data_IF_320995279523
#
_entry.id   IF_320995279523
#
_cell.length_a   1.000
_cell.length_b   1.000
_cell.length_c   1.000
_cell.angle_alpha   90.00
_cell.angle_beta   90.00
_cell.angle_gamma   90.00
#
_symmetry.space_group_name_H-M   'P 1'
#
loop_
_entity.id
_entity.type
_entity.pdbx_description
1 polymer ?
#
# COMPACT_ATOMS: atom_id res chain seq x y z
N UNK A 1 8.94 0.57 -44.87
CA UNK A 1 10.04 -0.41 -44.75
C UNK A 1 10.61 -0.45 -44.01
N UNK A 2 10.91 -1.80 -43.35
CA UNK A 2 11.42 -2.58 -41.76
C UNK A 2 11.80 -1.90 -40.49
N UNK A 3 11.64 -2.55 -39.87
CA UNK A 3 11.47 -3.81 -39.30
C UNK A 3 11.23 -3.97 -38.13
N UNK A 4 10.53 -4.47 -37.27
CA UNK A 4 10.25 -5.35 -35.85
C UNK A 4 11.11 -6.31 -35.55
N UNK A 5 11.95 -6.11 -34.64
CA UNK A 5 12.44 -7.05 -33.78
C UNK A 5 11.89 -6.66 -31.92
N UNK A 6 11.20 -8.09 -32.22
CA UNK A 6 10.39 -8.28 -30.71
C UNK A 6 11.65 -9.41 -29.83
N UNK A 7 11.38 -9.21 -28.53
CA UNK A 7 12.38 -10.09 -27.74
C UNK A 7 11.97 -11.61 -28.04
N UNK A 8 12.97 -12.68 -27.90
CA UNK A 8 12.64 -13.70 -27.76
C UNK A 8 12.75 -14.17 -26.09
N UNK A 9 11.21 -15.10 -25.86
CA UNK A 9 11.21 -15.71 -24.87
C UNK A 9 11.67 -16.96 -24.81
N UNK A 10 12.83 -17.20 -23.95
CA UNK A 10 13.30 -18.46 -23.81
C UNK A 10 12.93 -19.33 -23.00
N UNK A 11 11.73 -20.33 -23.20
CA UNK A 11 11.74 -21.39 -21.85
C UNK A 11 12.73 -22.12 -21.67
N UNK A 12 12.84 -22.29 -20.78
CA UNK A 12 13.59 -23.38 -20.32
C UNK A 12 13.02 -24.97 -20.06
N UNK A 13 13.28 -26.14 -20.61
CA UNK A 13 12.49 -27.31 -20.06
C UNK A 13 12.52 -27.82 -19.19
N UNK A 14 11.59 -28.11 -18.48
CA UNK A 14 11.49 -29.16 -17.39
C UNK A 14 12.06 -30.38 -17.41
N UNK A 15 13.36 -30.88 -16.59
CA UNK A 15 13.87 -31.94 -16.06
C UNK A 15 13.37 -32.83 -15.80
N UNK A 16 12.54 -33.72 -16.39
CA UNK A 16 11.87 -34.85 -15.73
C UNK A 16 13.16 -36.17 -15.12
N UNK A 17 13.27 -36.26 -13.87
CA UNK A 17 13.84 -37.60 -13.51
C UNK A 17 13.19 -38.50 -13.64
N UNK A 18 13.32 -39.69 -14.70
CA UNK A 18 12.64 -40.86 -14.23
C UNK A 18 13.78 -41.82 -13.91
N UNK A 19 13.23 -42.46 -12.86
CA UNK A 19 13.67 -43.81 -12.12
C UNK A 19 13.56 -44.57 -13.03
N UNK A 20 14.39 -45.61 -13.75
CA UNK A 20 14.30 -46.38 -14.52
C UNK A 20 15.05 -47.82 -13.49
N UNK A 21 13.99 -48.83 -12.80
CA UNK A 21 14.72 -49.72 -12.33
C UNK A 21 15.27 -50.84 -13.22
N UNK A 22 16.48 -51.16 -13.29
CA UNK A 22 17.02 -52.22 -14.18
C UNK A 22 17.14 -53.62 -13.23
N UNK A 23 15.96 -54.57 -13.55
CA UNK A 23 15.91 -55.47 -13.12
C UNK A 23 16.72 -56.69 -14.52
N UNK A 24 18.12 -56.95 -13.59
CA UNK A 24 19.43 -58.12 -14.04
C UNK A 24 18.58 -59.68 -13.22
N UNK A 25 18.05 -60.20 -14.36
CA UNK A 25 17.80 -61.34 -13.83
C UNK A 25 18.59 -62.27 -14.75
N UNK A 26 19.86 -62.87 -13.59
CA UNK A 26 21.08 -63.72 -14.38
C UNK A 26 20.60 -65.32 -13.75
N UNK A 27 20.12 -65.94 -14.49
CA UNK A 27 19.91 -67.32 -13.71
C UNK A 27 20.83 -67.97 -13.94
N UNK A 28 20.94 -68.81 -12.52
CA UNK A 28 22.16 -69.67 -12.84
C UNK A 28 21.52 -71.18 -12.27
N UNK A 29 21.22 -72.29 -12.86
CA UNK A 29 20.45 -73.52 -12.69
C UNK A 29 21.50 -74.03 -11.57
N UNK A 30 21.28 -74.78 -10.65
CA UNK A 30 22.46 -75.68 -9.73
C UNK A 30 21.36 -76.85 -9.52
N UNK A 31 22.18 -78.32 -9.23
CA UNK A 31 21.60 -79.83 -9.11
C UNK A 31 21.17 -79.49 -7.99
N UNK A 32 20.05 -80.06 -8.00
CA UNK A 32 19.36 -80.90 -6.17
C UNK A 32 20.48 -81.94 -6.16
N UNK A 33 21.01 -82.06 -4.67
CA UNK A 33 21.36 -83.21 -3.71
C UNK A 33 20.24 -83.96 -3.23
N UNK A 34 19.09 -85.00 -3.25
CA UNK A 34 18.69 -85.60 -2.35
C UNK A 34 19.25 -86.24 -0.97
N UNK A 35 18.05 -86.07 0.19
CA UNK A 35 18.73 -86.85 1.05
C UNK A 35 18.89 -85.48 2.34
N UNK A 36 17.48 -86.43 2.91
CA UNK A 36 17.57 -86.23 4.44
C UNK A 36 17.56 -85.20 5.52
N UNK A 37 16.15 -85.49 6.08
CA UNK A 37 16.30 -84.71 7.56
C UNK A 37 15.86 -83.44 7.99
N UNK A 38 14.70 -82.90 7.58
CA UNK A 38 14.45 -81.66 7.87
C UNK A 38 14.16 -81.87 9.82
N UNK A 39 15.24 -81.46 10.36
CA UNK A 39 14.20 -81.36 12.13
C UNK A 39 13.56 -79.48 12.03
N UNK A 40 12.20 -79.44 12.22
CA UNK A 40 11.18 -78.62 11.95
C UNK A 40 12.10 -77.22 12.04
N UNK A 41 11.87 -75.98 11.45
CA UNK A 41 12.21 -74.76 11.59
C UNK A 41 11.57 -74.09 12.03
N UNK A 42 10.37 -74.65 12.68
CA UNK A 42 8.88 -73.53 13.14
C UNK A 42 9.83 -72.83 14.33
N UNK A 43 11.10 -74.05 15.54
CA UNK A 43 11.06 -73.58 16.76
C UNK A 43 12.46 -72.17 16.39
N UNK A 44 12.95 -72.08 15.72
CA UNK A 44 14.25 -70.97 16.02
C UNK A 44 13.41 -69.37 15.56
N UNK A 45 12.16 -69.12 14.69
CA UNK A 45 11.56 -67.69 14.57
C UNK A 45 11.07 -67.57 16.26
N UNK A 46 10.52 -68.82 17.34
CA UNK A 46 10.02 -67.76 18.80
C UNK A 46 11.25 -67.39 18.89
N UNK A 47 12.64 -67.90 18.64
CA UNK A 47 13.63 -67.44 20.06
C UNK A 47 13.75 -65.94 19.02
N UNK A 48 13.90 -65.78 17.70
CA UNK A 48 14.46 -64.27 17.56
C UNK A 48 13.48 -63.31 18.38
N UNK A 49 12.30 -63.32 18.24
CA UNK A 49 11.12 -63.03 18.40
C UNK A 49 11.30 -62.47 20.05
N UNK A 50 11.69 -63.23 20.83
CA UNK A 50 11.87 -62.85 22.36
C UNK A 50 12.94 -62.37 22.80
N UNK A 51 14.03 -62.04 21.68
CA UNK A 51 15.14 -61.07 22.04
C UNK A 51 14.93 -59.60 22.24
N UNK A 52 15.33 -59.03 23.26
CA UNK A 52 14.87 -57.94 23.98
C UNK A 52 14.69 -56.49 23.05
N UNK A 53 16.13 -56.58 22.14
CA UNK A 53 16.67 -55.83 21.27
C UNK A 53 15.34 -55.66 20.09
N UNK A 54 14.28 -56.68 19.60
CA UNK A 54 13.46 -57.24 18.59
C UNK A 54 12.15 -56.93 19.21
N UNK A 55 12.06 -57.09 20.62
CA UNK A 55 11.01 -56.60 21.36
C UNK A 55 10.79 -54.66 21.30
N UNK A 56 11.79 -54.39 21.64
CA UNK A 56 12.44 -52.94 21.71
C UNK A 56 11.99 -52.08 19.93
N UNK A 57 12.37 -53.21 19.49
CA UNK A 57 12.53 -52.34 17.99
C UNK A 57 11.05 -52.40 17.30
N UNK A 58 9.96 -53.57 17.96
CA UNK A 58 8.78 -53.53 17.46
C UNK A 58 7.81 -52.71 17.75
N UNK A 59 8.17 -51.94 19.50
CA UNK A 59 7.50 -51.39 20.49
C UNK A 59 7.70 -50.40 19.52
N UNK A 60 8.93 -49.66 19.82
CA UNK A 60 9.41 -48.42 18.44
C UNK A 60 8.83 -48.20 17.63
N UNK A 61 9.07 -49.20 16.65
CA UNK A 61 8.13 -48.78 15.12
C UNK A 61 6.22 -48.98 15.44
N UNK A 62 6.04 -49.60 16.75
CA UNK A 62 4.58 -49.66 16.58
C UNK A 62 4.41 -48.33 17.62
N UNK A 63 4.73 -47.82 18.33
CA UNK A 63 4.53 -46.32 19.07
C UNK A 63 4.66 -45.62 17.71
N UNK A 64 5.45 -45.35 16.65
CA UNK A 64 5.51 -44.59 15.90
C UNK A 64 4.47 -44.82 14.96
N UNK A 65 4.03 -45.83 14.57
CA UNK A 65 3.04 -46.00 13.42
C UNK A 65 1.63 -45.24 14.04
N UNK A 66 1.25 -45.65 15.28
CA UNK A 66 0.19 -45.32 16.18
C UNK A 66 0.26 -43.93 16.40
N UNK A 67 1.54 -43.03 16.63
CA UNK A 67 1.79 -41.81 16.61
C UNK A 67 1.52 -41.04 15.60
N UNK A 68 2.16 -41.46 14.20
CA UNK A 68 1.65 -40.68 13.42
C UNK A 68 0.16 -41.11 12.77
N UNK A 69 -0.17 -42.21 12.88
CA UNK A 69 -1.64 -42.32 12.43
C UNK A 69 -3.04 -41.46 13.70
N UNK A 70 -2.57 -41.25 14.72
CA UNK A 70 -2.53 -40.26 15.34
C UNK A 70 -2.60 -38.61 15.13
N UNK A 71 -1.42 -38.57 14.93
CA UNK A 71 -1.45 -37.15 14.27
C UNK A 71 -2.17 -36.84 12.89
N UNK A 72 -2.23 -37.94 11.76
CA UNK A 72 -2.96 -37.51 10.99
C UNK A 72 -4.32 -37.70 11.20
N UNK A 73 -5.00 -38.23 11.81
CA UNK A 73 -6.39 -38.22 13.10
C UNK A 73 -6.70 -37.08 13.56
N UNK A 74 -6.00 -37.00 14.28
CA UNK A 74 -6.07 -35.10 15.34
C UNK A 74 -5.72 -34.25 15.09
N UNK A 75 -4.29 -34.34 14.44
CA UNK A 75 -3.16 -32.97 13.79
C UNK A 75 -4.12 -32.32 13.37
N UNK A 76 -5.02 -32.48 12.08
CA UNK A 76 -5.77 -31.83 11.32
C UNK A 76 -6.76 -31.13 12.25
N UNK A 77 -7.32 -31.55 13.01
CA UNK A 77 -8.48 -30.92 13.93
C UNK A 77 -8.24 -30.00 15.11
N UNK A 78 -6.60 -29.74 15.12
CA UNK A 78 -6.25 -28.62 16.09
C UNK A 78 -6.12 -27.45 15.88
N UNK A 79 -6.19 -27.06 14.05
CA UNK A 79 -6.29 -25.97 13.52
C UNK A 79 -7.67 -25.52 13.30
N UNK A 80 -8.77 -26.59 13.44
CA UNK A 80 -9.99 -25.86 13.35
C UNK A 80 -10.88 -25.87 14.44
N UNK A 81 -9.74 -25.50 15.78
CA UNK A 81 -10.39 -25.07 17.08
C UNK A 81 -10.59 -23.66 16.99
N UNK A 82 -12.36 -23.76 17.62
CA UNK A 82 -12.65 -21.95 17.52
C UNK A 82 -11.83 -21.45 18.07
N UNK A 83 -10.64 -22.12 19.19
CA UNK A 83 -10.06 -20.64 19.61
C UNK A 83 -9.06 -20.58 19.01
N UNK A 84 -8.12 -20.97 17.74
CA UNK A 84 -7.96 -20.31 16.90
C UNK A 84 -8.22 -19.48 15.80
N UNK A 85 -9.73 -19.95 15.35
CA UNK A 85 -10.44 -18.87 14.17
C UNK A 85 -9.96 -17.86 14.89
N UNK A 86 -9.89 -16.45 13.46
CA UNK A 86 -10.12 -15.50 13.51
C UNK A 86 -11.17 -14.43 13.47
N UNK A 87 -11.52 -13.69 14.46
CA UNK A 87 -12.65 -13.16 14.95
C UNK A 87 -12.19 -11.68 14.84
N UNK A 88 -13.27 -10.30 14.28
CA UNK A 88 -12.54 -8.93 14.44
C UNK A 88 -12.27 -8.79 15.81
N UNK A 89 -12.58 -9.09 16.98
CA UNK A 89 -12.22 -9.06 18.12
C UNK A 89 -10.91 -9.41 18.49
N UNK A 90 -10.41 -10.23 17.79
CA UNK A 90 -9.27 -10.56 17.81
C UNK A 90 -8.03 -9.44 16.97
N UNK A 91 -8.45 -8.95 16.41
CA UNK A 91 -7.36 -7.95 15.14
C UNK A 91 -7.31 -6.75 16.10
N UNK A 92 -6.58 -6.15 16.45
CA UNK A 92 -6.02 -4.49 16.83
C UNK A 92 -5.65 -3.57 16.05
N UNK A 93 -6.06 -2.25 15.46
CA UNK A 93 -6.28 -1.84 15.06
C UNK A 93 -5.89 -0.56 15.71
N UNK A 94 -5.36 0.71 14.73
CA UNK A 94 -5.41 2.04 15.56
C UNK A 94 -6.83 2.03 14.96
N UNK A 95 -6.97 3.87 15.54
CA UNK A 95 -8.26 3.98 15.67
C UNK A 95 -8.70 4.41 13.95
N UNK A 96 -9.52 4.03 13.44
CA UNK A 96 -10.11 4.36 11.56
C UNK A 96 -10.11 5.76 12.13
N UNK A 97 -9.85 6.56 10.85
CA UNK A 97 -10.60 7.91 10.16
C UNK A 97 -12.17 7.85 10.10
N UNK A 98 -12.88 8.81 9.98
CA UNK A 98 -14.28 8.94 9.34
C UNK A 98 -14.51 8.71 8.26
N UNK A 99 -13.25 8.67 7.45
CA UNK A 99 -13.26 8.34 5.87
C UNK A 99 -13.51 6.71 5.79
N UNK A 100 -12.71 6.04 6.68
CA UNK A 100 -12.66 4.80 6.58
C UNK A 100 -13.96 4.03 6.53
N UNK A 101 -13.82 3.61 5.11
CA UNK A 101 -15.50 2.31 5.42
C UNK A 101 -15.93 1.47 6.20
N UNK A 102 -16.71 1.14 6.72
CA UNK A 102 -17.07 0.04 7.62
C UNK A 102 -16.12 0.05 8.86
N UNK A 103 -16.19 -1.50 9.22
CA UNK A 103 -15.28 -2.26 9.70
C UNK A 103 -14.27 -2.70 9.23
N UNK A 104 -12.72 -2.21 9.21
CA UNK A 104 -11.97 -2.62 8.97
C UNK A 104 -11.35 -4.09 9.13
N UNK A 105 -11.40 -4.38 10.35
CA UNK A 105 -11.40 -5.47 11.08
C UNK A 105 -12.00 -6.45 10.62
N UNK A 106 -13.56 -6.43 10.40
CA UNK A 106 -14.13 -7.47 10.02
C UNK A 106 -14.18 -8.07 8.77
N UNK A 107 -13.35 -6.41 7.85
CA UNK A 107 -13.54 -7.28 6.49
C UNK A 107 -12.16 -7.18 5.94
N UNK A 108 -11.24 -7.81 7.01
CA UNK A 108 -9.86 -8.59 7.16
C UNK A 108 -10.35 -9.47 7.22
N UNK A 109 -10.93 -10.00 8.41
CA UNK A 109 -11.48 -11.12 8.97
C UNK A 109 -11.66 -12.50 7.54
N UNK A 110 -12.83 -11.95 7.45
CA UNK A 110 -13.79 -12.28 5.96
C UNK A 110 -12.85 -12.86 4.73
N UNK A 111 -12.06 -11.68 4.75
CA UNK A 111 -10.72 -12.01 3.38
C UNK A 111 -10.21 -13.47 3.80
N UNK A 112 -9.61 -13.26 4.98
CA UNK A 112 -8.57 -14.07 5.47
C UNK A 112 -9.36 -15.62 6.03
N UNK A 113 -10.64 -15.51 6.27
CA UNK A 113 -11.60 -17.04 6.62
C UNK A 113 -11.55 -17.42 5.18
N UNK A 114 -11.89 -16.38 3.73
CA UNK A 114 -12.07 -17.18 2.63
C UNK A 114 -10.76 -17.80 2.06
N UNK A 115 -9.43 -17.80 2.97
CA UNK A 115 -8.65 -18.18 2.44
C UNK A 115 -8.29 -19.03 3.23
N UNK A 116 -8.68 -19.84 4.00
CA UNK A 116 -8.85 -20.96 5.41
C UNK A 116 -8.23 -20.74 6.43
N UNK A 117 -7.18 -19.51 6.32
CA UNK A 117 -6.59 -19.04 7.33
C UNK A 117 -6.89 -19.13 8.90
N UNK A 118 -5.61 -19.20 9.21
CA UNK A 118 -6.22 -19.55 11.46
C UNK A 118 -5.14 -18.86 11.97
N UNK A 119 -5.09 -18.54 13.01
CA UNK A 119 -3.80 -17.97 14.15
C UNK A 119 -2.60 -18.85 13.99
N UNK A 120 -2.89 -20.21 13.70
CA UNK A 120 -1.75 -21.24 13.31
C UNK A 120 -0.98 -21.10 11.99
N UNK A 121 -1.71 -20.76 11.21
CA UNK A 121 -1.67 -20.86 9.98
C UNK A 121 0.13 -19.89 9.51
N UNK A 122 1.09 -20.40 9.24
CA UNK A 122 2.10 -19.87 9.01
C UNK A 122 2.45 -18.78 8.22
N UNK A 123 1.53 -18.45 6.65
CA UNK A 123 1.43 -17.83 5.99
C UNK A 123 0.27 -16.23 6.42
N UNK A 124 0.06 -16.27 7.74
CA UNK A 124 -1.21 -15.42 8.16
C UNK A 124 -0.39 -14.04 8.02
N UNK A 125 0.30 -13.68 8.45
CA UNK A 125 1.41 -12.35 8.39
C UNK A 125 1.33 -11.85 7.60
N UNK A 126 2.03 -12.53 6.48
CA UNK A 126 2.19 -12.18 5.18
C UNK A 126 1.06 -12.07 4.30
N UNK A 127 0.35 -12.89 4.44
CA UNK A 127 -1.35 -12.81 3.90
C UNK A 127 -2.25 -11.40 4.19
N UNK A 128 -1.95 -11.34 5.24
CA UNK A 128 -2.61 -10.52 6.00
C UNK A 128 -1.89 -8.99 5.58
N UNK A 129 -0.63 -8.95 5.57
CA UNK A 129 -0.03 -7.94 4.78
C UNK A 129 -0.01 -7.49 3.33
N UNK A 130 -0.38 -8.72 2.77
CA UNK A 130 -1.33 -8.23 1.38
C UNK A 130 -2.50 -8.20 1.14
N UNK A 131 -3.36 -8.82 2.36
CA UNK A 131 -4.73 -7.74 1.81
C UNK A 131 -5.24 -6.32 2.70
N UNK A 132 -4.21 -6.64 3.41
CA UNK A 132 -4.40 -4.65 3.97
C UNK A 132 -3.97 -3.87 3.12
N UNK A 133 -2.48 -4.03 2.38
CA UNK A 133 -2.07 -3.15 1.45
C UNK A 133 -3.02 -2.86 0.48
N UNK A 134 -4.11 -4.55 0.12
CA UNK A 134 -5.04 -3.83 -0.71
C UNK A 134 -6.08 -3.58 -0.92
N UNK A 135 -6.52 -2.81 0.22
CA UNK A 135 -7.80 -2.07 0.56
C UNK A 135 -7.41 -0.96 0.04
N UNK A 136 -8.19 0.05 -0.71
CA UNK A 136 -7.60 1.56 -1.09
C UNK A 136 -7.91 2.47 -0.03
N UNK A 137 -8.25 2.23 1.52
CA UNK A 137 -8.41 3.21 2.34
C UNK A 137 -6.86 2.86 2.83
N UNK A 138 -6.10 2.19 2.67
CA UNK A 138 -4.78 2.11 3.55
C UNK A 138 -3.90 2.35 2.90
N UNK A 139 -2.73 3.40 3.10
CA UNK A 139 -1.52 3.96 2.73
C UNK A 139 -0.58 3.03 2.89
N UNK A 140 -0.33 2.40 4.26
CA UNK A 140 0.81 1.80 4.13
C UNK A 140 0.24 0.98 5.75
N UNK A 141 1.25 -0.41 5.28
CA UNK A 141 1.31 -1.43 6.75
C UNK A 141 2.44 -1.36 7.29
N UNK A 142 2.64 -0.92 8.09
CA UNK A 142 4.08 -0.30 9.06
C UNK A 142 3.99 -1.82 9.72
N UNK A 143 3.47 -2.66 10.69
CA UNK A 143 3.79 -3.88 10.94
C UNK A 143 2.54 -4.72 11.34
N UNK A 144 2.93 -5.88 11.69
CA UNK A 144 2.24 -7.23 12.00
C UNK A 144 2.76 -7.60 13.02
N UNK A 145 2.33 -8.13 14.00
CA UNK A 145 2.59 -9.02 15.18
C UNK A 145 1.56 -9.75 15.36
N UNK A 146 2.07 -11.49 15.33
CA UNK A 146 0.93 -12.28 15.70
C UNK A 146 1.31 -12.66 16.98
N UNK A 147 0.27 -12.73 17.99
CA UNK A 147 0.42 -13.24 18.82
C UNK A 147 -0.44 -14.38 19.48
N UNK A 148 -0.67 -15.53 20.51
CA UNK A 148 -1.80 -16.04 20.73
C UNK A 148 -2.76 -15.70 21.54
N UNK A 149 -2.52 -14.09 21.63
CA UNK A 149 -4.44 -13.47 21.82
C UNK A 149 -5.08 -13.01 19.89
N UNK A 150 -4.25 -12.80 19.45
CA UNK A 150 -4.75 -12.37 17.87
C UNK A 150 -3.70 -11.68 17.26
N UNK A 151 -4.11 -10.83 16.44
CA UNK A 151 -3.21 -10.10 15.36
C UNK A 151 -2.80 -8.52 15.81
N UNK A 152 -1.77 -7.74 16.09
CA UNK A 152 -1.86 -6.38 16.02
C UNK A 152 -1.11 -6.05 14.99
N UNK A 153 -1.70 -5.11 14.18
CA UNK A 153 -1.58 -4.31 13.13
C UNK A 153 -1.40 -2.98 12.98
N UNK A 154 -0.21 -2.66 12.98
CA UNK A 154 -0.11 -1.16 12.98
C UNK A 154 -0.04 -1.05 11.53
N UNK A 155 -1.03 0.01 10.88
CA UNK A 155 -1.67 0.62 9.44
C UNK A 155 -2.12 1.96 9.83
N UNK A 156 -1.22 2.54 8.58
CA UNK A 156 -1.54 3.88 8.12
C UNK A 156 -2.83 3.84 7.13
N UNK A 157 -4.00 4.73 7.63
CA UNK A 157 -4.96 4.84 7.13
C UNK A 157 -4.63 6.40 5.88
N UNK A 158 -5.20 6.21 4.56
CA UNK A 158 -5.23 7.54 4.08
C UNK A 158 -5.84 8.44 4.31
N UNK A 159 -5.26 9.41 4.58
CA UNK A 159 -6.13 10.68 5.06
C UNK A 159 -5.79 12.09 4.23
N UNK A 160 -6.84 12.83 3.90
CA UNK A 160 -6.87 13.88 3.08
C UNK A 160 -6.16 14.61 3.60
N UNK A 161 -4.98 15.23 2.43
CA UNK A 161 -4.41 16.38 2.10
C UNK A 161 -4.84 17.54 1.91
N UNK A 162 -6.05 17.66 0.77
CA UNK A 162 -6.70 18.97 0.03
C UNK A 162 -8.45 18.43 -0.18
N UNK A 163 -8.50 19.36 -0.92
CA UNK A 163 -9.91 19.84 -1.79
C UNK A 163 -9.30 19.96 -2.59
N UNK A 164 -9.53 18.96 -4.09
CA UNK A 164 -9.74 19.57 -5.35
C UNK A 164 -11.24 20.09 -6.08
N UNK A 165 -10.96 21.29 -6.65
CA UNK A 165 -12.20 22.08 -6.84
C UNK A 165 -12.42 21.38 -7.86
N UNK A 166 -13.85 20.58 -7.98
CA UNK A 166 -14.61 20.37 -9.28
C UNK A 166 -15.17 21.08 -10.14
N UNK A 167 -15.83 22.44 -9.56
CA UNK A 167 -16.46 23.36 -10.46
C UNK A 167 -17.71 23.61 -9.69
N UNK A 168 -18.76 24.67 -9.91
CA UNK A 168 -19.95 24.68 -9.67
C UNK A 168 -20.20 24.15 -7.87
N UNK A 169 -19.06 24.45 -7.09
CA UNK A 169 -18.69 23.97 -5.52
C UNK A 169 -18.72 22.59 -5.07
N UNK A 170 -18.37 22.06 -5.88
CA UNK A 170 -18.18 20.88 -5.76
C UNK A 170 -16.93 20.25 -5.56
N UNK A 171 -16.57 19.59 -4.26
CA UNK A 171 -14.97 19.54 -3.70
C UNK A 171 -14.61 18.13 -3.50
N UNK A 172 -13.67 17.18 -3.90
CA UNK A 172 -13.21 16.12 -3.98
C UNK A 172 -12.34 16.25 -3.14
N UNK A 173 -12.02 15.39 -1.83
CA UNK A 173 -11.14 15.22 -0.92
C UNK A 173 -10.05 14.45 -1.58
N UNK A 174 -8.39 14.85 -1.73
CA UNK A 174 -7.70 13.81 -2.00
C UNK A 174 -6.61 13.70 -0.87
N UNK A 175 -5.75 12.44 -0.93
CA UNK A 175 -4.45 12.38 0.01
C UNK A 175 -3.66 12.95 -0.55
N UNK A 176 -2.00 12.34 -0.12
CA UNK A 176 -1.24 12.86 -1.01
C UNK A 176 -0.44 12.36 -2.15
N UNK A 177 -1.09 11.38 -2.84
CA UNK A 177 -0.98 10.48 -3.75
C UNK A 177 -2.33 10.72 -5.05
N UNK A 178 -2.56 11.58 -4.41
CA UNK A 178 -4.21 12.20 -5.74
C UNK A 178 -5.01 11.23 -5.53
N UNK A 179 -5.02 10.35 -4.73
CA UNK A 179 -6.04 9.52 -4.31
C UNK A 179 -7.66 9.88 -4.37
N UNK A 180 -8.99 9.39 -4.45
CA UNK A 180 -9.66 10.25 -4.48
C UNK A 180 -10.90 9.52 -2.85
N UNK A 181 -10.66 10.07 -1.88
CA UNK A 181 -11.08 9.82 -0.69
C UNK A 181 -12.93 10.07 -0.58
N UNK A 182 -13.50 9.03 -0.32
CA UNK A 182 -15.00 9.18 -0.36
C UNK A 182 -16.09 10.41 -1.72
N UNK A 183 -17.31 10.19 -1.32
CA UNK A 183 -17.92 10.83 -2.22
C UNK A 183 -17.64 12.45 -2.13
N UNK A 184 -17.90 13.06 -2.98
CA UNK A 184 -17.57 14.60 -3.81
C UNK A 184 -18.28 14.97 -2.49
N UNK A 185 -17.90 16.74 -1.80
CA UNK A 185 -18.87 17.45 -1.00
C UNK A 185 -19.19 18.53 -2.07
N UNK A 186 -20.51 19.27 -1.52
CA UNK A 186 -20.91 20.17 -1.58
C UNK A 186 -20.54 21.28 -0.56
N UNK A 187 -20.42 22.55 -1.08
CA UNK A 187 -19.56 23.45 0.07
C UNK A 187 -20.18 23.63 0.66
N UNK A 188 -20.02 23.42 2.31
CA UNK A 188 -20.66 23.41 3.02
C UNK A 188 -19.45 24.48 4.47
N UNK A 189 -19.42 24.20 5.45
CA UNK A 189 -18.26 25.04 6.64
C UNK A 189 -17.16 24.44 6.67
N UNK A 190 -17.43 22.64 6.56
CA UNK A 190 -16.16 21.58 6.42
C UNK A 190 -15.31 22.10 5.16
N UNK A 191 -15.65 22.84 4.58
CA UNK A 191 -14.48 23.10 2.90
C UNK A 191 -13.82 24.11 3.64
N UNK A 192 -14.00 24.67 4.31
CA UNK A 192 -12.97 25.92 4.98
C UNK A 192 -11.90 25.16 6.04
N UNK A 193 -11.65 24.18 6.43
CA UNK A 193 -10.58 23.80 6.72
C UNK A 193 -9.46 22.87 6.29
N UNK A 194 -9.61 23.13 4.73
CA UNK A 194 -8.95 22.34 4.20
C UNK A 194 -8.32 23.40 2.90
N UNK A 195 -7.37 23.14 2.61
CA UNK A 195 -7.00 23.39 1.61
C UNK A 195 -7.18 23.27 0.39
N UNK A 196 -7.39 24.27 -0.74
CA UNK A 196 -8.08 23.86 -2.01
C UNK A 196 -7.09 23.80 -3.21
N UNK A 197 -6.94 22.72 -4.23
CA UNK A 197 -6.72 22.23 -5.17
C UNK A 197 -7.47 22.90 -6.40
N UNK A 198 -6.99 24.50 -7.08
CA UNK A 198 -7.62 24.84 -8.38
C UNK A 198 -6.33 24.33 -9.45
N UNK A 199 -7.30 23.64 -10.32
CA UNK A 199 -6.29 22.69 -11.06
C UNK A 199 -7.56 23.16 -13.05
N UNK A 200 -7.41 23.86 -13.83
CA UNK A 200 -7.95 24.02 -15.36
C UNK A 200 -8.58 22.39 -15.38
N UNK A 201 -9.93 22.10 -15.46
CA UNK A 201 -10.57 21.26 -15.63
C UNK A 201 -9.76 19.88 -15.72
N UNK A 202 -9.86 19.63 -14.01
CA UNK A 202 -9.49 18.53 -14.13
C UNK A 202 -10.30 17.60 -14.13
N UNK A 203 -9.68 16.14 -14.56
CA UNK A 203 -9.78 14.68 -15.17
C UNK A 203 -10.27 14.12 -13.81
N UNK A 204 -11.26 14.09 -13.57
CA UNK A 204 -11.62 12.75 -12.38
C UNK A 204 -12.87 11.74 -12.66
N UNK A 205 -12.22 10.86 -12.53
CA UNK A 205 -12.95 9.69 -12.14
C UNK A 205 -14.46 9.69 -11.53
N UNK A 206 -14.42 10.56 -11.02
CA UNK A 206 -15.90 10.19 -9.86
C UNK A 206 -16.23 8.95 -8.74
N UNK A 207 -14.91 7.99 -9.05
CA UNK A 207 -15.22 6.84 -8.24
C UNK A 207 -14.03 7.12 -7.27
N UNK A 208 -14.31 6.74 -5.91
CA UNK A 208 -13.94 6.83 -4.71
C UNK A 208 -12.58 5.83 -5.02
N UNK A 209 -11.69 6.14 -3.64
CA UNK A 209 -10.84 5.57 -3.45
C UNK A 209 -9.54 5.40 -5.11
N UNK A 210 -10.02 5.95 -5.88
CA UNK A 210 -8.85 5.53 -7.11
C UNK A 210 -8.16 6.82 -7.06
N UNK A 211 -6.96 6.57 -7.93
CA UNK A 211 -5.77 7.93 -8.10
C UNK A 211 -6.35 8.43 -9.19
N UNK A 212 -6.12 10.00 -9.00
CA UNK A 212 -6.47 10.37 -10.61
C UNK A 212 -5.38 10.58 -11.36
N UNK A 213 -5.03 10.10 -12.49
CA UNK A 213 -3.99 10.39 -13.46
C UNK A 213 -4.01 11.69 -14.05
N UNK A 214 -3.10 12.90 -13.37
CA UNK A 214 -3.34 13.63 -13.98
C UNK A 214 -1.73 14.57 -12.91
N UNK A 215 -0.82 14.93 -13.62
CA UNK A 215 0.34 15.25 -12.78
C UNK A 215 0.55 16.39 -12.02
N UNK A 216 -0.40 16.80 -12.49
CA UNK A 216 -0.83 18.61 -11.81
C UNK A 216 -1.43 18.31 -10.67
N UNK A 217 -2.61 17.61 -11.02
CA UNK A 217 -2.99 17.03 -9.19
C UNK A 217 -2.71 16.43 -8.27
N UNK A 218 -1.34 15.19 -8.57
CA UNK A 218 -0.47 14.70 -7.51
C UNK A 218 0.55 15.80 -7.41
N UNK A 219 0.92 16.77 -7.99
CA UNK A 219 1.46 17.76 -7.72
C UNK A 219 1.30 18.73 -6.73
N UNK A 220 0.22 19.15 -6.83
CA UNK A 220 -0.66 20.19 -5.84
C UNK A 220 -1.32 19.02 -4.86
N UNK A 221 -1.45 18.31 -4.81
CA UNK A 221 -1.71 17.64 -3.64
C UNK A 221 -0.23 17.32 -2.58
N UNK A 222 0.25 16.89 -3.11
CA UNK A 222 2.07 17.03 -2.60
C UNK A 222 2.27 18.49 -1.78
N UNK A 223 2.09 19.31 -2.58
CA UNK A 223 1.90 20.76 -1.76
C UNK A 223 1.39 21.27 -0.50
N UNK A 224 -0.27 20.46 -1.31
CA UNK A 224 -1.05 20.77 0.31
C UNK A 224 -0.49 19.96 1.51
N UNK A 225 0.03 18.69 1.08
CA UNK A 225 0.48 17.58 2.16
C UNK A 225 1.89 18.55 2.92
N UNK A 226 2.70 19.05 2.07
CA UNK A 226 3.79 19.93 2.62
C UNK A 226 3.44 21.27 3.46
N UNK A 227 2.38 21.89 2.69
CA UNK A 227 1.85 22.92 3.87
C UNK A 227 1.13 22.62 5.07
N UNK A 228 0.62 21.39 5.06
CA UNK A 228 -0.22 21.20 6.51
C UNK A 228 -0.10 21.35 7.64
N UNK A 229 1.59 21.79 7.75
CA UNK A 229 1.46 21.93 9.72
C UNK A 229 1.57 23.72 9.42
N UNK A 230 1.90 24.61 8.38
CA UNK A 230 1.27 25.93 8.49
C UNK A 230 0.50 26.93 7.77
N UNK A 231 -0.55 26.26 6.71
CA UNK A 231 -1.24 26.66 5.51
C UNK A 231 -2.46 27.66 5.99
N UNK A 232 -2.73 27.65 7.73
CA UNK A 232 -3.81 27.92 8.83
C UNK A 232 -2.99 29.85 9.00
N UNK A 233 -1.76 29.56 9.83
CA UNK A 233 -0.43 30.26 10.02
C UNK A 233 -0.13 31.13 9.65
N UNK A 234 -0.45 30.96 7.47
CA UNK A 234 0.71 31.47 7.32
C UNK A 234 -1.07 32.59 5.84
N UNK A 235 -2.13 32.37 6.92
CA UNK A 235 -3.24 32.71 6.32
C UNK A 235 -3.25 32.19 4.66
N UNK A 236 -2.72 30.70 4.10
CA UNK A 236 -2.98 30.39 2.96
C UNK A 236 -4.20 29.67 2.56
N UNK A 237 -4.99 29.53 1.25
CA UNK A 237 -6.24 29.37 1.28
C UNK A 237 -6.08 28.32 0.00
N UNK A 238 -5.67 28.63 -0.83
CA UNK A 238 -5.68 27.35 -2.16
C UNK A 238 -4.14 27.12 -2.72
N UNK A 239 -4.10 26.48 -3.50
CA UNK A 239 -2.89 25.85 -4.49
C UNK A 239 -3.28 25.79 -5.62
N UNK A 240 -3.06 26.96 -6.72
CA UNK A 240 -3.44 27.09 -7.96
C UNK A 240 -2.62 26.76 -8.99
N UNK A 241 -2.66 26.04 -10.05
CA UNK A 241 -2.02 25.95 -11.22
C UNK A 241 -2.81 26.39 -12.49
N UNK A 242 -1.95 27.40 -12.57
CA UNK A 242 -2.28 28.52 -13.98
C UNK A 242 -1.72 27.80 -15.06
N UNK A 243 -2.61 27.80 -16.21
CA UNK A 243 -2.41 27.40 -17.62
C UNK A 243 -3.25 28.28 -18.25
N UNK A 244 -3.04 29.25 -19.11
CA UNK A 244 -3.15 30.04 -20.23
C UNK A 244 -4.00 29.32 -20.95
N UNK A 245 -5.00 29.61 -21.68
CA UNK A 245 -5.63 29.24 -22.59
C UNK A 245 -4.88 29.37 -23.87
N UNK A 246 -4.47 27.79 -24.79
CA UNK A 246 -3.97 28.08 -25.91
C UNK A 246 -2.08 28.12 -25.90
N UNK A 247 -1.76 27.91 -24.22
CA UNK A 247 -0.10 27.85 -24.60
C UNK A 247 -0.02 26.29 -23.66
N UNK A 248 1.26 25.11 -24.64
CA UNK A 248 1.32 23.90 -23.86
C UNK A 248 1.70 24.10 -22.71
N UNK A 249 1.40 23.07 -21.65
CA UNK A 249 1.37 22.83 -20.50
C UNK A 249 3.77 23.13 -20.43
N UNK A 250 4.05 23.85 -19.95
CA UNK A 250 5.88 23.79 -20.09
C UNK A 250 6.45 23.84 -18.66
N UNK A 251 7.24 22.41 -18.45
CA UNK A 251 7.61 22.90 -17.02
C UNK A 251 7.85 23.66 -15.85
N UNK A 252 8.11 24.96 -16.74
CA UNK A 252 8.23 26.51 -16.25
C UNK A 252 6.77 27.05 -15.93
N UNK A 253 5.49 26.78 -15.96
CA UNK A 253 4.42 27.01 -15.51
C UNK A 253 4.71 26.74 -13.84
N UNK A 254 4.55 27.96 -13.18
CA UNK A 254 4.70 27.74 -11.55
C UNK A 254 3.07 27.47 -10.67
N UNK A 255 3.40 26.39 -9.87
CA UNK A 255 2.24 26.15 -8.96
C UNK A 255 2.58 27.63 -7.79
N UNK A 256 0.89 27.91 -7.45
CA UNK A 256 0.71 29.10 -6.64
C UNK A 256 0.63 28.65 -5.64
N UNK A 257 0.62 29.19 -4.64
CA UNK A 257 -0.14 29.32 -3.35
C UNK A 257 -0.71 30.53 -2.81
N UNK A 258 -2.29 30.95 -2.64
CA UNK A 258 -2.97 31.85 -3.00
C UNK A 258 -3.35 32.14 -1.15
N UNK A 259 -3.27 32.99 -0.76
CA UNK A 259 -4.17 33.30 0.66
C UNK A 259 -5.78 33.98 0.14
N UNK A 260 -6.89 33.71 1.16
CA UNK A 260 -8.08 34.11 0.96
C UNK A 260 -8.13 35.54 0.56
N UNK A 261 -7.57 36.55 0.72
CA UNK A 261 -7.55 38.16 -0.10
C UNK A 261 -6.90 38.42 -1.32
N UNK A 262 -6.36 36.76 -1.71
CA UNK A 262 -5.88 37.26 -3.05
C UNK A 262 -4.29 36.95 -3.38
N UNK A 263 -3.28 37.24 -2.13
CA UNK A 263 -1.88 37.31 -2.44
C UNK A 263 -0.99 36.59 -3.05
N UNK A 264 -0.20 36.22 -3.62
CA UNK A 264 -0.02 35.09 -4.91
C UNK A 264 1.30 34.78 -4.39
N UNK A 265 1.98 33.44 -3.42
CA UNK A 265 3.13 32.91 -3.34
C UNK A 265 3.11 31.68 -4.64
N UNK A 266 4.58 32.18 -5.43
CA UNK A 266 4.91 31.14 -6.42
C UNK A 266 5.65 30.12 -5.85
N UNK A 267 4.89 29.21 -5.59
CA UNK A 267 6.05 27.96 -4.79
C UNK A 267 7.00 27.24 -5.21
N UNK A 268 6.46 26.35 -6.80
CA UNK A 268 7.46 25.29 -7.54
C UNK A 268 7.14 26.30 -9.04
N UNK A 269 7.98 25.56 -9.76
CA UNK A 269 7.65 25.03 -11.40
C UNK A 269 7.22 23.71 -11.40
N UNK A 270 6.51 23.31 -12.65
CA UNK A 270 5.59 21.76 -12.93
C UNK A 270 7.06 20.77 -12.53
N UNK A 271 7.94 21.16 -13.13
CA UNK A 271 9.44 20.57 -12.97
C UNK A 271 9.92 19.97 -11.36
N UNK A 272 9.35 18.70 -11.58
CA UNK A 272 9.49 18.32 -10.16
C UNK A 272 11.09 17.67 -9.82
N UNK A 273 12.05 17.81 -10.97
CA UNK A 273 13.65 17.34 -10.81
C UNK A 273 14.44 18.64 -10.38
N UNK A 274 13.62 19.67 -10.50
CA UNK A 274 14.46 21.39 -10.30
C UNK A 274 13.94 21.84 -8.64
N UNK A 275 13.78 21.14 -7.98
CA UNK A 275 13.41 21.56 -6.85
C UNK A 275 14.72 22.54 -6.33
N UNK A 276 14.68 24.26 -6.28
CA UNK A 276 16.12 24.82 -5.80
C UNK A 276 15.85 24.82 -4.19
N UNK A 277 14.53 24.52 -3.49
CA UNK A 277 14.70 24.59 -1.89
C UNK A 277 13.73 23.33 -1.46
N UNK A 278 13.91 23.33 -0.67
CA UNK A 278 12.54 21.99 0.41
C UNK A 278 11.60 23.38 0.46
N UNK A 279 10.60 22.23 0.95
CA UNK A 279 9.30 22.47 1.62
C UNK A 279 9.30 23.42 2.96
N UNK A 280 10.32 23.03 3.68
CA UNK A 280 10.46 23.32 4.98
C UNK A 280 11.23 24.71 4.95
N UNK A 281 12.10 24.98 4.56
CA UNK A 281 12.92 26.28 3.94
C UNK A 281 12.15 27.43 3.36
N UNK A 282 11.10 27.07 2.37
CA UNK A 282 10.13 27.92 1.81
C UNK A 282 9.28 28.30 2.89
N UNK A 283 8.59 27.23 3.71
CA UNK A 283 7.57 27.41 5.25
C UNK A 283 8.62 28.54 5.91
N UNK A 284 9.44 28.45 6.26
CA UNK A 284 10.20 29.12 6.88
C UNK A 284 10.40 30.44 6.75
N UNK A 285 11.01 30.65 5.67
CA UNK A 285 11.11 32.16 4.76
C UNK A 285 9.79 32.40 5.18
N UNK A 286 8.69 31.94 5.07
CA UNK A 286 7.74 32.80 4.58
C UNK A 286 6.94 33.29 5.75
N UNK A 287 7.33 32.03 7.13
CA UNK A 287 7.25 32.65 8.73
C UNK A 287 8.14 33.76 8.95
N UNK A 288 9.50 33.84 8.42
CA UNK A 288 10.02 34.69 8.34
C UNK A 288 9.76 36.37 8.19
N UNK A 289 9.15 36.08 6.89
CA UNK A 289 8.68 37.36 6.48
C UNK A 289 7.08 37.66 6.97
N UNK A 290 6.40 37.07 7.51
CA UNK A 290 5.24 37.31 7.90
C UNK A 290 5.52 37.70 9.71
N UNK A 291 6.93 37.24 10.02
CA UNK A 291 7.16 38.11 11.62
C UNK A 291 7.93 39.65 11.19
N UNK A 292 8.15 39.63 9.95
CA UNK A 292 8.94 40.92 9.90
C UNK A 292 7.37 42.16 9.25
N UNK A 293 6.62 41.44 8.84
CA UNK A 293 5.33 42.27 7.49
C UNK A 293 4.15 42.23 7.99
N UNK A 294 3.98 41.16 9.48
CA UNK A 294 2.68 41.13 9.63
C UNK A 294 1.56 40.15 9.30
N UNK A 295 2.00 39.94 8.25
CA UNK A 295 0.95 39.02 7.03
C UNK A 295 1.31 39.19 6.02
N UNK A 296 1.05 37.79 4.77
CA UNK A 296 0.92 37.47 3.36
C UNK A 296 -0.10 38.56 2.68
N UNK A 297 -1.06 38.88 3.43
CA UNK A 297 -2.02 39.38 3.11
C UNK A 297 -2.26 41.25 2.55
N UNK A 298 -0.79 41.42 3.37
CA UNK A 298 -0.71 43.20 3.36
C UNK A 298 0.28 43.68 2.09
N UNK A 299 0.25 42.83 1.09
CA UNK A 299 1.38 43.11 0.26
C UNK A 299 0.78 44.34 -0.83
N UNK A 300 1.86 45.69 -0.43
CA UNK A 300 1.37 46.59 -0.73
C UNK A 300 1.35 46.91 -2.26
N UNK A 301 0.71 46.94 -3.81
CA UNK A 301 0.68 47.08 -5.01
C UNK A 301 0.59 45.08 -5.25
N UNK A 302 0.87 44.93 -6.89
CA UNK A 302 1.08 44.17 -7.73
C UNK A 302 2.25 43.61 -7.49
N UNK A 303 2.56 42.52 -6.41
CA UNK A 303 3.62 42.04 -5.83
C UNK A 303 3.26 40.71 -5.57
N UNK A 304 3.75 39.91 -6.00
CA UNK A 304 3.89 38.41 -5.68
C UNK A 304 5.28 37.98 -5.12
N UNK A 305 5.20 36.89 -4.23
CA UNK A 305 6.26 36.34 -3.07
C UNK A 305 7.01 34.95 -4.11
N UNK A 306 7.75 35.26 -4.02
CA UNK A 306 8.75 34.14 -5.35
C UNK A 306 9.73 33.29 -4.16
N UNK A 307 9.13 32.38 -3.43
CA UNK A 307 10.01 31.54 -2.44
C UNK A 307 10.24 30.62 -3.09
N UNK A 308 10.90 29.82 -4.47
CA UNK A 308 11.48 28.77 -4.93
C UNK A 308 12.72 28.46 -4.91
N UNK A 309 13.23 29.61 -4.49
CA UNK A 309 15.04 29.34 -3.98
C UNK A 309 15.26 28.93 -2.49
N UNK A 310 14.08 29.31 -1.46
CA UNK A 310 13.44 29.16 -0.21
C UNK A 310 14.18 30.41 0.86
N UNK A 311 14.49 31.13 -0.33
CA UNK A 311 13.85 33.19 0.24
C UNK A 311 12.87 33.75 -0.09
N UNK A 312 12.42 34.77 0.31
CA UNK A 312 11.54 35.47 0.10
C UNK A 312 12.10 36.42 -1.23
N UNK A 313 11.74 36.74 -2.67
CA UNK A 313 11.91 37.35 -3.18
C UNK A 313 10.27 38.17 -3.71
N UNK A 314 10.33 39.81 -3.95
CA UNK A 314 9.09 40.01 -4.28
C UNK A 314 9.39 40.52 -5.91
N UNK A 315 8.52 39.92 -6.79
CA UNK A 315 8.26 39.87 -8.06
C UNK A 315 7.23 41.05 -8.29
N UNK A 316 7.19 41.60 -9.17
CA UNK A 316 6.23 42.43 -9.79
C UNK A 316 5.45 41.29 -10.33
N UNK A 317 3.77 41.64 -10.11
CA UNK A 317 2.37 41.12 -11.08
C UNK A 317 2.89 41.26 -12.54
N UNK A 318 2.98 40.35 -13.13
CA UNK A 318 3.09 40.75 -14.70
C UNK A 318 1.86 40.49 -15.26
N UNK A 319 0.79 41.46 -15.69
CA UNK A 319 -0.35 41.46 -16.07
C UNK A 319 -1.30 40.50 -16.89
N UNK A 320 -0.36 39.43 -17.02
CA UNK A 320 -0.62 38.48 -17.75
C UNK A 320 -1.62 37.14 -16.95
N UNK A 321 -1.97 37.82 -16.14
CA UNK A 321 -2.86 36.91 -15.17
C UNK A 321 -4.30 37.40 -15.58
N UNK A 322 -4.68 37.13 -16.70
CA UNK A 322 -6.14 36.71 -17.02
C UNK A 322 -6.52 35.23 -17.29
N UNK A 323 -7.68 35.23 -16.36
CA UNK A 323 -8.28 33.79 -16.40
C UNK A 323 -8.10 33.37 -17.45
N UNK A 324 -7.99 32.04 -18.29
CA UNK A 324 -8.42 31.55 -19.27
C UNK A 324 -9.72 31.98 -19.98
N UNK A 325 -10.80 32.26 -19.22
CA UNK A 325 -11.62 32.46 -20.09
C UNK A 325 -11.53 33.96 -20.50
N UNK A 326 -10.75 35.02 -20.42
CA UNK A 326 -10.57 36.28 -20.59
C UNK A 326 -10.91 37.39 -19.44
N UNK A 327 -11.63 36.55 -18.41
CA UNK A 327 -12.10 37.54 -17.44
C UNK A 327 -11.11 37.97 -16.09
N UNK A 328 -11.11 39.05 -16.04
CA UNK A 328 -10.08 39.37 -14.68
C UNK A 328 -10.77 38.70 -13.53
N UNK A 329 -9.92 38.28 -12.53
CA UNK A 329 -9.97 38.03 -11.47
C UNK A 329 -10.64 38.51 -10.55
N UNK A 330 -11.57 38.31 -10.09
CA UNK A 330 -12.47 38.94 -8.73
C UNK A 330 -11.37 39.24 -7.96
N UNK A 331 -10.94 40.56 -7.15
CA UNK A 331 -9.69 40.66 -6.18
C UNK A 331 -10.67 40.64 -5.06
#
# INVERSE_FOLDING_TARGET
MTGLMGPTNSRRPAQTFSWQWVNTVSGKKQQRPSGEGRPTERFQLARWVTHPFVVFVIATLSLMVTASSLWEKYGTSFPDSARYALSPEKIQLPPANEWVPGQPAAQLVDRLQAKGLTLLSKDLVETTAEQFSSLPYVDTVRRIEKSAAGLKIDVVFRQPVGLLDLGNGTYQRLDRQAIQIGSPLVVNEDAADWLRINVHQPRVSGIEWTRIDDERIEQAAEICRDLQPAWKDLGLYRVVFYWPSGTPVSDETPFEVWTANGSRVIWCNGDRRNRLATAQQKIDALRNWVTVNGSLEKLAGWRMIDVRSGQVLLVPETRTSLRPDGTELPF
#
